data_IF_550722555644
#
_entry.id   IF_550722555644
#
_cell.length_a   1.000
_cell.length_b   1.000
_cell.length_c   1.000
_cell.angle_alpha   90.00
_cell.angle_beta   90.00
_cell.angle_gamma   90.00
#
_symmetry.space_group_name_H-M   'P 1'
#
loop_
_entity.id
_entity.type
_entity.pdbx_description
1 polymer ?
#
# COMPACT_ATOMS: atom_id res chain seq x y z
N UNK A 1 19.82 -5.82 -14.01
CA UNK A 1 19.82 -4.73 -15.07
C UNK A 1 18.18 -5.36 -15.64
N UNK A 2 18.30 -6.70 -15.84
CA UNK A 2 16.73 -7.08 -16.81
C UNK A 2 15.34 -7.16 -15.61
N UNK A 3 15.88 -6.99 -14.43
CA UNK A 3 14.48 -6.72 -13.42
C UNK A 3 14.04 -5.73 -13.41
N UNK A 4 15.22 -4.28 -13.34
CA UNK A 4 14.81 -2.76 -12.91
C UNK A 4 13.61 -2.45 -14.37
N UNK A 5 14.30 -3.12 -15.52
CA UNK A 5 13.73 -2.42 -16.96
C UNK A 5 12.78 -3.43 -17.39
N UNK A 6 12.09 -4.31 -16.35
CA UNK A 6 11.67 -5.52 -16.96
C UNK A 6 9.78 -4.51 -17.24
N UNK A 7 9.17 -5.01 -18.21
CA UNK A 7 7.73 -3.87 -18.81
C UNK A 7 7.16 -3.82 -17.56
N UNK A 8 6.50 -3.02 -17.35
CA UNK A 8 5.65 -2.00 -16.19
C UNK A 8 4.54 -3.01 -16.06
N UNK A 9 4.07 -3.96 -17.16
CA UNK A 9 2.71 -4.27 -16.61
C UNK A 9 2.64 -5.84 -16.17
N UNK A 10 4.02 -5.90 -16.67
CA UNK A 10 4.83 -7.52 -15.68
C UNK A 10 4.46 -7.60 -14.55
N UNK A 11 3.88 -8.51 -13.63
CA UNK A 11 3.56 -9.07 -12.17
C UNK A 11 5.34 -9.76 -12.25
N UNK A 12 5.97 -9.19 -10.82
CA UNK A 12 7.33 -9.69 -11.02
C UNK A 12 7.68 -10.28 -9.60
N UNK A 13 7.92 -11.55 -9.57
CA UNK A 13 8.36 -11.89 -8.36
C UNK A 13 10.06 -12.61 -8.06
N UNK A 14 10.56 -11.98 -7.34
CA UNK A 14 12.29 -11.93 -7.27
C UNK A 14 12.63 -12.41 -6.41
N UNK A 15 13.61 -13.91 -6.73
CA UNK A 15 13.88 -14.80 -5.65
C UNK A 15 15.40 -14.28 -5.64
N UNK A 16 15.70 -14.53 -4.15
CA UNK A 16 16.95 -13.71 -4.27
C UNK A 16 17.67 -14.01 -2.72
N UNK A 17 18.70 -14.47 -2.56
CA UNK A 17 19.41 -14.67 -1.05
C UNK A 17 19.72 -13.38 -0.26
N UNK A 18 19.78 -13.61 1.11
CA UNK A 18 20.17 -12.67 1.81
C UNK A 18 21.77 -11.76 1.14
N UNK A 19 21.41 -10.48 1.47
CA UNK A 19 22.64 -9.80 0.68
C UNK A 19 23.04 -9.80 -0.70
N UNK A 20 21.68 -9.97 -1.24
CA UNK A 20 21.75 -10.19 -2.58
C UNK A 20 21.64 -8.10 -3.55
N UNK A 21 21.16 -7.81 -2.93
CA UNK A 21 20.79 -6.26 -3.35
C UNK A 21 18.98 -6.32 -3.32
N UNK A 22 18.14 -6.92 -3.18
CA UNK A 22 16.59 -6.94 -3.10
C UNK A 22 16.27 -5.31 -3.15
N UNK A 23 16.90 -5.29 -1.88
CA UNK A 23 15.89 -3.76 -2.12
C UNK A 23 16.81 -2.20 -2.90
N UNK A 24 17.95 -2.79 -3.13
CA UNK A 24 18.45 -1.90 -4.42
C UNK A 24 17.81 -1.73 -5.31
N UNK A 25 17.38 -2.92 -6.32
CA UNK A 25 16.64 -3.32 -6.91
C UNK A 25 15.67 -2.60 -7.17
N UNK A 26 14.31 -2.72 -5.98
CA UNK A 26 13.56 -2.03 -5.57
C UNK A 26 13.85 -0.31 -5.68
N UNK A 27 14.64 -0.08 -4.99
CA UNK A 27 15.29 1.45 -5.35
C UNK A 27 14.92 2.38 -7.00
N UNK A 28 16.09 1.04 -7.21
CA UNK A 28 16.54 1.03 -8.90
C UNK A 28 15.12 0.92 -9.72
N UNK A 29 14.02 0.18 -9.65
CA UNK A 29 13.14 0.06 -10.42
C UNK A 29 12.31 1.24 -10.42
N UNK A 30 11.62 1.51 -9.02
CA UNK A 30 11.12 2.80 -8.83
C UNK A 30 11.77 3.99 -9.69
N UNK A 31 13.11 4.10 -9.44
CA UNK A 31 13.83 5.38 -10.26
C UNK A 31 12.99 5.00 -11.74
N UNK A 32 13.82 4.00 -12.45
CA UNK A 32 13.46 3.96 -13.86
C UNK A 32 12.10 3.81 -13.85
N UNK A 33 10.94 3.79 -13.67
CA UNK A 33 10.03 3.93 -13.84
C UNK A 33 9.46 5.28 -13.57
N UNK A 34 9.78 6.36 -12.99
CA UNK A 34 9.30 7.25 -12.79
C UNK A 34 10.83 8.17 -14.13
N UNK A 35 11.75 7.75 -14.26
CA UNK A 35 12.50 8.45 -15.55
C UNK A 35 11.93 8.18 -16.86
N UNK A 36 12.15 6.60 -17.24
CA UNK A 36 12.18 6.02 -18.31
C UNK A 36 10.25 6.05 -18.51
N UNK A 37 9.46 5.40 -18.16
CA UNK A 37 8.23 5.29 -17.92
C UNK A 37 7.35 6.36 -17.95
N UNK A 38 7.89 7.51 -17.67
CA UNK A 38 6.90 9.02 -17.28
C UNK A 38 5.60 8.49 -16.22
N UNK A 39 5.68 7.47 -15.40
CA UNK A 39 5.05 7.42 -13.96
C UNK A 39 4.89 8.43 -13.10
N UNK A 40 4.31 8.97 -12.46
CA UNK A 40 4.23 9.91 -11.67
C UNK A 40 4.59 9.42 -10.22
N UNK A 41 4.87 10.09 -9.44
CA UNK A 41 5.88 9.61 -8.37
C UNK A 41 4.44 8.69 -6.95
N UNK A 42 3.67 9.40 -7.06
CA UNK A 42 2.38 9.95 -6.14
C UNK A 42 1.56 8.10 -6.69
N UNK A 43 2.16 8.05 -7.84
CA UNK A 43 1.43 6.64 -8.88
C UNK A 43 2.19 5.49 -8.50
N UNK A 44 3.62 5.10 -7.08
CA UNK A 44 4.27 4.38 -6.48
C UNK A 44 4.03 4.21 -5.33
N UNK A 45 3.97 3.22 -4.78
CA UNK A 45 3.92 2.50 -3.05
C UNK A 45 4.40 1.56 -3.14
N UNK A 46 5.46 1.58 -2.11
CA UNK A 46 6.99 0.92 -1.96
C UNK A 46 6.16 0.29 -0.77
N UNK A 47 5.58 -0.79 0.14
CA UNK A 47 5.81 -1.45 1.26
C UNK A 47 6.90 -2.56 1.91
N UNK A 48 6.99 -2.18 3.05
CA UNK A 48 8.57 -2.95 3.70
C UNK A 48 7.73 -3.67 4.96
N UNK A 49 8.78 -4.38 5.14
CA UNK A 49 8.37 -5.53 6.77
C UNK A 49 8.19 -4.32 7.87
N UNK A 50 9.02 -3.33 7.92
CA UNK A 50 9.11 -2.71 8.86
C UNK A 50 9.77 -1.28 8.71
N UNK A 51 9.28 -0.57 9.97
CA UNK A 51 9.59 0.92 10.35
C UNK A 51 11.34 1.31 9.22
N UNK A 52 12.37 0.46 10.04
CA UNK A 52 13.61 0.38 9.72
C UNK A 52 14.00 0.31 8.11
N UNK A 53 13.35 -0.22 8.11
CA UNK A 53 13.38 -0.87 5.78
C UNK A 53 12.75 0.44 5.13
N UNK A 54 11.68 0.93 5.88
CA UNK A 54 11.32 1.60 4.89
C UNK A 54 11.51 3.23 5.03
N UNK A 55 12.53 3.57 6.40
CA UNK A 55 13.31 4.37 6.38
C UNK A 55 14.45 5.10 5.41
N UNK A 56 15.11 2.97 5.43
CA UNK A 56 16.49 3.11 4.50
C UNK A 56 15.71 3.31 3.00
N UNK A 57 14.76 2.56 2.76
CA UNK A 57 13.99 2.72 1.21
C UNK A 57 14.23 4.38 0.82
N UNK A 58 14.04 5.20 1.52
CA UNK A 58 13.25 6.46 1.30
C UNK A 58 14.34 7.44 1.23
N UNK A 59 15.66 6.97 2.48
CA UNK A 59 17.29 7.07 2.54
C UNK A 59 17.76 6.77 0.54
N UNK A 60 17.85 5.84 0.53
CA UNK A 60 18.28 5.26 -0.91
C UNK A 60 17.37 6.19 -1.74
N UNK A 61 15.99 6.32 -2.25
CA UNK A 61 15.73 6.88 -3.07
C UNK A 61 15.77 8.00 -3.16
N UNK A 62 15.83 9.10 -2.04
CA UNK A 62 16.38 10.45 -2.00
C UNK A 62 17.52 10.62 -2.52
N UNK A 63 18.67 9.53 -2.11
CA UNK A 63 19.92 10.03 -2.89
C UNK A 63 20.09 9.44 -4.46
N UNK A 64 18.92 9.12 -4.86
CA UNK A 64 19.03 8.56 -6.35
C UNK A 64 18.03 9.33 -6.98
N UNK A 65 16.99 9.98 -6.59
CA UNK A 65 16.04 11.01 -7.26
C UNK A 65 15.43 12.04 -6.93
N UNK A 66 16.38 12.61 -5.99
CA UNK A 66 15.93 13.87 -5.25
C UNK A 66 14.54 13.93 -4.60
N UNK A 67 13.97 15.02 -4.96
CA UNK A 67 12.43 15.50 -4.48
C UNK A 67 11.34 14.54 -4.49
N UNK A 68 11.67 13.71 -5.89
CA UNK A 68 10.68 13.29 -6.20
C UNK A 68 10.61 11.79 -5.14
N UNK A 69 11.07 11.39 -4.78
CA UNK A 69 11.26 10.19 -3.22
C UNK A 69 10.76 11.04 -1.90
N UNK A 70 10.06 11.91 -1.81
CA UNK A 70 8.72 13.00 -1.04
C UNK A 70 7.95 12.58 -1.21
N UNK A 71 7.63 12.27 -2.45
CA UNK A 71 6.43 11.80 -2.82
C UNK A 71 5.91 10.73 -3.12
N UNK A 72 7.24 9.54 -3.37
CA UNK A 72 6.72 8.33 -3.86
C UNK A 72 5.66 7.62 -2.05
N UNK A 73 5.04 6.94 -2.20
CA UNK A 73 4.46 6.64 -0.98
C UNK A 73 5.15 5.31 -0.40
N UNK A 74 6.07 5.17 0.29
CA UNK A 74 7.19 4.34 1.43
C UNK A 74 6.82 3.92 2.67
N UNK A 75 5.94 2.71 2.96
CA UNK A 75 5.50 2.76 4.10
C UNK A 75 5.53 1.22 4.72
N UNK A 76 5.11 0.82 5.73
CA UNK A 76 4.97 -0.59 6.24
C UNK A 76 3.59 -0.94 5.72
N UNK A 77 3.38 -2.47 5.79
CA UNK A 77 1.55 -3.15 5.62
C UNK A 77 1.02 -2.60 6.56
N UNK A 78 1.56 -2.37 7.91
CA UNK A 78 0.82 -2.43 9.49
C UNK A 78 0.52 -0.54 8.96
N UNK A 79 1.25 0.29 8.67
CA UNK A 79 0.90 1.69 8.44
C UNK A 79 0.13 1.55 7.19
N UNK A 80 0.10 1.26 6.36
CA UNK A 80 -0.86 0.80 5.24
C UNK A 80 -2.62 0.46 6.24
N UNK A 81 -2.78 -0.42 6.32
CA UNK A 81 -3.71 -0.91 7.02
C UNK A 81 -4.43 -0.03 7.73
N UNK A 82 -3.84 0.60 9.13
CA UNK A 82 -4.17 1.68 9.65
C UNK A 82 -4.76 3.02 9.26
N UNK A 83 -4.49 3.41 8.08
CA UNK A 83 -4.60 4.48 7.24
C UNK A 83 -5.63 3.81 6.58
N UNK A 84 -6.08 2.74 6.00
CA UNK A 84 -7.02 2.42 5.11
C UNK A 84 -8.48 2.31 6.30
N UNK A 85 -8.47 1.70 7.45
CA UNK A 85 -9.04 1.45 8.64
C UNK A 85 -9.46 2.87 9.47
N UNK A 86 -8.72 3.74 8.94
CA UNK A 86 -8.97 5.20 9.79
C UNK A 86 -8.46 5.04 11.76
N UNK A 87 -8.17 3.49 11.95
CA UNK A 87 -7.16 3.59 12.67
C UNK A 87 -5.74 4.69 13.42
N UNK A 88 -6.12 5.25 14.29
CA UNK A 88 -4.93 5.91 14.87
C UNK A 88 -3.83 5.49 16.21
N UNK A 89 -2.34 5.38 16.12
CA UNK A 89 -2.20 5.18 17.72
C UNK A 89 -2.62 6.18 18.81
N UNK A 90 -2.99 7.56 18.47
CA UNK A 90 -3.24 8.35 19.67
C UNK A 90 -4.04 7.92 20.27
N UNK A 91 -5.41 6.95 19.40
CA UNK A 91 -6.96 6.85 19.77
C UNK A 91 -6.56 5.62 21.02
N UNK A 92 -5.73 4.78 20.15
CA UNK A 92 -5.66 3.22 20.96
C UNK A 92 -4.94 3.74 22.55
N UNK A 93 -4.09 4.24 22.47
CA UNK A 93 -3.42 4.91 23.18
C UNK A 93 -4.11 5.75 24.40
N UNK A 94 -5.35 6.43 24.30
CA UNK A 94 -5.85 7.19 25.18
C UNK A 94 -6.93 5.92 25.61
N UNK A 95 -7.42 4.61 24.46
CA UNK A 95 -8.26 3.58 25.22
C UNK A 95 -7.36 2.32 26.20
N UNK A 96 -6.24 2.83 26.41
CA UNK A 96 -4.98 1.71 26.99
C UNK A 96 -5.15 0.09 26.59
N UNK A 97 -5.60 0.01 25.36
CA UNK A 97 -5.84 -1.23 24.64
C UNK A 97 -4.54 -1.31 23.83
N UNK A 98 -4.02 -2.48 23.73
CA UNK A 98 -3.00 -3.22 22.90
C UNK A 98 -4.09 -3.24 20.93
N UNK A 99 -3.05 -2.12 19.92
CA UNK A 99 -3.85 -2.74 19.07
C UNK A 99 -3.68 -4.43 18.53
N UNK A 100 -4.73 -4.66 17.85
CA UNK A 100 -4.37 -5.88 17.73
C UNK A 100 -3.85 -5.94 15.72
N UNK A 101 -3.28 -5.61 15.50
CA UNK A 101 -2.60 -5.38 14.22
C UNK A 101 -2.93 -6.35 13.01
N UNK A 102 -3.45 -7.82 13.73
CA UNK A 102 -3.68 -8.75 12.21
C UNK A 102 -5.16 -8.22 12.45
N UNK A 103 -6.12 -7.99 13.49
CA UNK A 103 -7.26 -7.13 13.04
C UNK A 103 -7.29 -6.67 12.47
N UNK A 104 -6.55 -5.40 12.29
CA UNK A 104 -6.34 -4.15 11.48
C UNK A 104 -6.20 -4.48 10.27
N UNK A 105 -5.85 -5.48 9.78
CA UNK A 105 -5.16 -6.13 8.53
C UNK A 105 -6.29 -6.59 7.98
N UNK A 106 -7.02 -7.54 9.00
CA UNK A 106 -8.51 -8.29 8.31
C UNK A 106 -9.15 -6.86 7.92
N UNK A 107 -9.56 -6.02 8.90
CA UNK A 107 -10.35 -5.05 8.47
C UNK A 107 -10.09 -4.20 7.59
N UNK A 108 -8.96 -4.04 7.23
CA UNK A 108 -8.80 -3.26 5.50
C UNK A 108 -8.63 -4.17 4.40
N UNK A 109 -7.98 -5.61 4.48
CA UNK A 109 -8.61 -6.58 3.61
C UNK A 109 -10.40 -6.24 3.23
N UNK A 110 -10.91 -6.67 4.15
CA UNK A 110 -12.52 -6.39 3.58
C UNK A 110 -12.76 -5.13 3.21
N UNK A 111 -12.44 -4.10 3.90
CA UNK A 111 -13.07 -2.95 3.41
C UNK A 111 -12.53 -2.58 1.83
N UNK A 112 -11.54 -3.09 1.48
CA UNK A 112 -10.82 -3.15 0.15
C UNK A 112 -11.89 -3.97 -1.19
N UNK A 113 -12.35 -5.04 -0.29
CA UNK A 113 -12.90 -6.50 -1.13
C UNK A 113 -14.18 -5.81 -1.22
N UNK A 114 -14.98 -4.82 -0.41
CA UNK A 114 -16.49 -4.52 -0.31
C UNK A 114 -16.44 -3.12 -1.26
N UNK A 115 -15.30 -2.72 -1.56
CA UNK A 115 -15.37 -1.34 -2.95
C UNK A 115 -15.21 -2.36 -4.18
N UNK A 116 -15.40 -3.55 -4.63
CA UNK A 116 -16.28 -4.06 -6.23
C UNK A 116 -16.76 -3.02 -6.76
N UNK A 117 -16.50 -2.69 -7.81
CA UNK A 117 -17.51 -1.89 -8.73
C UNK A 117 -18.57 -1.97 -8.50
N UNK A 118 -19.40 -1.11 -8.62
CA UNK A 118 -21.41 -1.93 -8.78
C UNK A 118 -21.47 -2.41 -9.60
N UNK A 119 -21.90 -3.74 -9.95
CA UNK A 119 -22.61 -4.25 -10.76
C UNK A 119 -23.78 -3.55 -11.64
N UNK A 120 -23.66 -3.11 -12.75
CA UNK A 120 -25.23 -2.57 -13.37
C UNK A 120 -26.10 -3.33 -12.90
N UNK A 121 -26.91 -3.46 -12.33
CA UNK A 121 -28.45 -4.49 -12.33
C UNK A 121 -29.20 -4.53 -11.14
N UNK A 122 -30.36 -3.56 -11.18
CA UNK A 122 -31.47 -3.84 -10.53
C UNK A 122 -31.80 -2.83 -9.12
N UNK A 123 -32.45 -1.71 -9.69
CA UNK A 123 -33.55 -0.91 -8.34
C UNK A 123 -33.97 -1.97 -7.70
N UNK A 124 -33.71 -2.12 -5.98
CA UNK A 124 -35.22 -1.81 -5.17
C UNK A 124 -34.92 -0.97 -4.50
N UNK A 125 -35.54 -0.28 -4.09
CA UNK A 125 -35.84 1.10 -3.44
C UNK A 125 -36.34 0.40 -1.79
N UNK A 126 -35.41 0.37 -0.60
CA UNK A 126 -35.93 1.07 1.15
C UNK A 126 -35.14 0.20 1.48
N UNK A 127 -34.15 1.22 2.48
CA UNK A 127 -34.12 1.28 3.96
C UNK A 127 -33.80 2.20 4.30
N UNK A 128 -33.70 2.55 5.63
CA UNK A 128 -34.00 3.62 6.55
C UNK A 128 -32.48 4.44 6.54
N UNK A 129 -32.49 5.66 6.44
CA UNK A 129 -31.55 6.33 7.01
C UNK A 129 -30.85 7.03 7.89
N UNK A 130 -30.24 6.90 8.99
CA UNK A 130 -29.95 7.10 9.69
C UNK A 130 -28.42 6.32 10.58
N UNK A 131 -27.48 6.36 9.72
CA UNK A 131 -26.02 6.09 10.46
C UNK A 131 -24.86 6.24 9.57
N UNK A 132 -24.74 7.25 8.65
CA UNK A 132 -23.59 7.06 7.59
C UNK A 132 -22.80 8.40 7.02
N UNK A 133 -22.68 8.74 8.27
CA UNK A 133 -21.53 10.04 8.03
C UNK A 133 -20.15 9.99 8.39
N UNK A 134 -19.87 8.77 9.21
CA UNK A 134 -18.58 8.51 9.19
C UNK A 134 -17.87 7.19 8.08
N UNK A 135 -18.86 6.76 7.35
CA UNK A 135 -18.07 5.99 6.48
C UNK A 135 -18.26 6.45 5.18
N UNK A 136 -18.34 7.41 4.98
CA UNK A 136 -18.63 8.02 3.80
C UNK A 136 -17.10 8.67 3.44
N UNK A 137 -16.85 9.70 4.31
CA UNK A 137 -16.06 10.14 4.78
C UNK A 137 -14.21 9.35 4.60
N UNK A 138 -14.44 8.26 5.80
CA UNK A 138 -13.40 7.01 5.82
C UNK A 138 -13.44 6.36 4.21
N UNK A 139 -14.71 5.91 3.08
CA UNK A 139 -14.70 5.14 2.03
C UNK A 139 -14.04 6.17 0.80
N UNK A 140 -14.42 8.13 1.23
CA UNK A 140 -13.46 8.29 0.50
C UNK A 140 -12.19 8.80 0.35
N UNK A 141 -11.81 8.23 1.64
CA UNK A 141 -9.99 8.58 2.23
C UNK A 141 -9.49 7.21 1.11
N UNK A 142 -10.14 6.39 1.49
CA UNK A 142 -9.51 5.22 0.96
C UNK A 142 -9.58 5.47 -0.83
N UNK A 143 -10.40 5.71 -1.24
CA UNK A 143 -10.96 5.71 -2.50
C UNK A 143 -9.58 7.10 -3.35
N UNK A 144 -9.10 7.88 -2.01
CA UNK A 144 -8.43 8.75 -3.06
C UNK A 144 -6.96 8.08 -2.49
N UNK A 145 -6.81 7.16 -1.72
CA UNK A 145 -5.34 6.53 -1.52
C UNK A 145 -4.71 5.48 -2.77
N UNK A 146 -5.72 5.32 -2.58
CA UNK A 146 -6.38 4.39 -3.88
C UNK A 146 -6.18 5.13 -5.21
N UNK A 147 -6.78 5.91 -5.18
CA UNK A 147 -7.09 6.39 -6.97
C UNK A 147 -5.39 7.00 -7.47
N UNK A 148 -5.62 6.47 -8.82
CA UNK A 148 -3.90 6.32 -9.34
C UNK A 148 -2.83 5.68 -9.06
N UNK A 149 -2.69 5.00 -8.00
CA UNK A 149 -1.94 4.00 -7.60
C UNK A 149 -1.90 2.97 -8.85
N UNK A 150 -0.61 2.97 -9.65
CA UNK A 150 -0.35 1.24 -10.29
C UNK A 150 0.42 0.80 -10.49
N UNK A 151 1.28 0.91 -9.01
CA UNK A 151 2.92 -0.04 -9.36
C UNK A 151 2.61 0.53 -7.48
N UNK A 152 2.59 -1.51 -7.29
CA UNK A 152 2.77 -1.64 -5.68
C UNK A 152 4.00 -2.37 -5.51
N UNK A 153 5.49 -2.15 -5.24
CA UNK A 153 6.67 -2.99 -4.53
C UNK A 153 6.29 -3.21 -3.62
N UNK A 154 6.95 -4.70 -3.42
CA UNK A 154 7.02 -5.35 -1.99
C UNK A 154 8.00 -5.79 -1.74
N UNK A 155 8.75 -5.33 -0.62
CA UNK A 155 9.85 -5.60 0.16
C UNK A 155 9.81 -6.98 1.27
N UNK A 156 11.62 -7.97 1.23
CA UNK A 156 11.12 -8.88 2.04
C UNK A 156 9.68 -9.61 1.98
N UNK A 157 9.46 -9.50 1.07
CA UNK A 157 7.42 -10.73 0.51
C UNK A 157 7.81 -11.77 1.05
N UNK A 158 8.63 -12.62 1.70
CA UNK A 158 8.64 -14.11 2.44
C UNK A 158 8.64 -14.00 3.45
N UNK A 159 8.16 -12.84 4.24
CA UNK A 159 7.95 -12.41 5.50
C UNK A 159 6.63 -12.08 5.60
N UNK A 160 5.76 -12.67 4.42
CA UNK A 160 4.41 -12.19 3.97
C UNK A 160 3.54 -13.61 5.23
N UNK A 161 2.88 -13.14 6.04
CA UNK A 161 1.74 -13.65 5.86
C UNK A 161 0.59 -14.08 5.57
N UNK A 162 -0.64 -14.67 5.67
CA UNK A 162 -1.74 -14.88 5.05
C UNK A 162 -2.32 -13.78 4.74
N UNK A 163 -2.47 -13.39 6.22
CA UNK A 163 -3.75 -11.98 6.37
C UNK A 163 -2.34 -10.77 5.55
N UNK A 164 -1.13 -10.48 5.25
CA UNK A 164 -0.61 -9.73 4.83
C UNK A 164 -0.92 -10.13 3.31
N UNK A 165 -0.76 -11.37 2.93
CA UNK A 165 -1.03 -10.85 1.48
C UNK A 165 -2.33 -10.66 0.91
N UNK A 166 -3.55 -11.43 2.01
CA UNK A 166 -4.74 -11.04 1.10
C UNK A 166 -4.93 -9.51 1.21
N UNK A 167 -4.01 -8.77 1.68
CA UNK A 167 -4.48 -7.44 1.87
C UNK A 167 -3.53 -6.85 0.31
N UNK A 168 -2.40 -7.37 0.35
CA UNK A 168 -2.08 -7.05 -0.88
C UNK A 168 -2.67 -7.18 -1.84
N UNK A 169 -3.39 -8.59 -2.19
CA UNK A 169 -3.85 -9.11 -3.01
C UNK A 169 -5.25 -8.57 -3.55
N UNK A 170 -5.73 -7.66 -2.77
CA UNK A 170 -6.66 -6.98 -2.21
C UNK A 170 -6.75 -5.48 -2.83
N UNK A 171 -5.24 -4.81 -2.72
CA UNK A 171 -4.90 -3.27 -3.48
C UNK A 171 -4.91 -3.41 -5.36
#
# INVERSE_FOLDING_TARGET
QEIVSAPPHDSLLVLAGPGSGKTRVIVHRVAWLLRQQMVQPEEIMVLTYNRSAAHEVRQRLWQLIGSDAAVVAVQTLHSLAMRLTGTSYTVALEHSEAIDFSAVIRQATDLLQAVAPPTLGTTDTNTDADTDTDDSASSLARARLLAGLRFILVDEYQDINRDRYALISAL
#
